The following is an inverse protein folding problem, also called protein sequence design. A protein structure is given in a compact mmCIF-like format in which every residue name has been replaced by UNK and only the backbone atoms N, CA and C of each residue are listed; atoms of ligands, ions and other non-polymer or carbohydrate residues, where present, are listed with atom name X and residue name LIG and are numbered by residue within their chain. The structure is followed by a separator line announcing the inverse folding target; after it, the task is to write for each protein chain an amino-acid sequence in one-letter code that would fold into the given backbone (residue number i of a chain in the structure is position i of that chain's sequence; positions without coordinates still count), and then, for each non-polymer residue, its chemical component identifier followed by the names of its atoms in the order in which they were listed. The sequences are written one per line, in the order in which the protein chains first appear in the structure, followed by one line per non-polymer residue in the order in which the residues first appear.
data_IF_580261702004
#
_entry.id   IF_580261702004
#
_cell.length_a   1.000
_cell.length_b   1.000
_cell.length_c   1.000
_cell.angle_alpha   90.00
_cell.angle_beta   90.00
_cell.angle_gamma   90.00
#
_symmetry.space_group_name_H-M   'P 1'
#
loop_
_entity.id
_entity.type
_entity.pdbx_description
1 polymer ?
#
# COMPACT_ATOMS: atom_id res chain seq x y z
N UNK A 1 -15.00 9.45 11.79
CA UNK A 1 -13.35 8.62 11.08
C UNK A 1 -14.15 7.39 10.43
N UNK A 2 -14.30 6.48 11.10
CA UNK A 2 -14.87 5.25 10.24
C UNK A 2 -16.01 5.61 8.99
N UNK A 3 -16.91 6.52 8.87
CA UNK A 3 -17.71 6.88 7.79
C UNK A 3 -16.91 7.47 6.74
N UNK A 4 -15.41 7.89 6.67
CA UNK A 4 -14.68 8.34 5.78
C UNK A 4 -14.19 7.31 5.49
N UNK A 5 -13.39 6.48 6.25
CA UNK A 5 -13.05 4.64 5.45
C UNK A 5 -13.96 4.45 5.02
N UNK A 6 -15.32 4.11 5.70
CA UNK A 6 -16.37 3.61 5.32
C UNK A 6 -16.66 3.84 3.32
N UNK A 7 -16.75 5.21 3.28
CA UNK A 7 -16.71 5.65 1.90
C UNK A 7 -15.53 5.31 1.24
N UNK A 8 -14.26 5.64 0.90
CA UNK A 8 -13.25 4.97 0.40
C UNK A 8 -13.11 3.51 0.52
N UNK A 9 -13.64 2.85 1.46
CA UNK A 9 -13.23 1.31 1.19
C UNK A 9 -14.54 0.90 0.31
N UNK A 10 -16.08 1.46 0.10
CA UNK A 10 -16.63 0.90 -0.39
C UNK A 10 -16.27 1.21 -1.84
N UNK A 11 -16.19 2.58 -2.50
CA UNK A 11 -15.73 3.29 -3.38
C UNK A 11 -14.72 2.19 -3.79
N UNK A 12 -13.54 1.76 -3.22
CA UNK A 12 -12.82 0.80 -3.83
C UNK A 12 -13.42 -0.58 -4.15
N UNK A 13 -14.84 -0.65 -3.36
CA UNK A 13 -14.68 -2.34 -3.41
C UNK A 13 -15.71 -2.14 -4.74
N UNK A 14 -16.11 -1.36 -5.51
CA UNK A 14 -17.15 -1.44 -6.91
C UNK A 14 -16.06 -1.44 -7.41
N UNK A 15 -14.92 -0.58 -7.89
CA UNK A 15 -13.54 -0.61 -8.29
C UNK A 15 -13.33 -2.86 -8.83
N UNK A 16 -13.00 -2.60 -7.35
CA UNK A 16 -12.33 -4.58 -7.10
C UNK A 16 -13.19 -5.08 -7.80
N UNK A 17 -14.58 -5.08 -7.68
CA UNK A 17 -15.77 -5.79 -8.28
C UNK A 17 -15.61 -6.16 -9.81
N UNK A 18 -15.38 -4.44 -10.31
CA UNK A 18 -15.84 -4.59 -11.59
C UNK A 18 -13.94 -5.41 -12.15
N UNK A 19 -13.04 -5.52 -11.78
CA UNK A 19 -12.00 -5.72 -11.78
C UNK A 19 -11.70 -7.15 -11.91
N UNK A 20 -12.39 -7.76 -11.12
CA UNK A 20 -12.67 -9.15 -10.62
C UNK A 20 -13.56 -9.97 -11.92
N UNK A 21 -14.48 -9.20 -12.23
CA UNK A 21 -15.29 -9.49 -13.12
C UNK A 21 -15.51 -9.59 -14.64
N UNK A 22 -14.05 -8.49 -14.91
CA UNK A 22 -14.18 -8.30 -16.34
C UNK A 22 -12.50 -8.99 -16.79
N UNK A 23 -12.80 -8.63 -17.82
CA UNK A 23 -11.24 -9.26 -18.72
C UNK A 23 -9.72 -8.10 -19.47
N UNK A 24 -8.84 -8.35 -19.52
CA UNK A 24 -7.80 -7.69 -20.27
C UNK A 24 -8.49 -7.08 -21.32
N UNK A 25 -8.88 -7.52 -21.84
CA UNK A 25 -9.97 -6.96 -23.42
C UNK A 25 -10.48 -5.54 -23.17
N UNK A 26 -11.50 -5.65 -21.77
CA UNK A 26 -12.20 -4.66 -21.80
C UNK A 26 -11.37 -3.81 -20.30
N UNK A 27 -10.09 -3.90 -20.42
CA UNK A 27 -8.86 -2.83 -19.52
C UNK A 27 -9.68 -3.27 -17.85
N UNK A 28 -10.25 -4.43 -17.82
CA UNK A 28 -10.76 -4.80 -16.39
C UNK A 28 -11.89 -4.27 -15.65
N UNK A 29 -12.45 -2.99 -16.89
CA UNK A 29 -13.96 -2.54 -16.68
C UNK A 29 -13.36 -1.60 -15.91
N UNK A 30 -11.99 -1.07 -15.68
CA UNK A 30 -11.60 0.32 -14.94
C UNK A 30 -11.53 1.59 -16.15
N UNK A 31 -11.61 2.60 -16.02
CA UNK A 31 -11.17 3.99 -16.85
C UNK A 31 -9.82 4.81 -16.34
N UNK A 32 -9.56 5.94 -16.67
CA UNK A 32 -8.47 6.36 -16.03
C UNK A 32 -8.73 6.84 -14.60
N UNK A 33 -9.79 7.73 -14.63
CA UNK A 33 -10.46 7.76 -13.25
C UNK A 33 -10.36 6.93 -12.18
N UNK A 34 -10.29 5.47 -12.32
CA UNK A 34 -10.80 5.16 -11.55
C UNK A 34 -8.89 4.62 -10.96
N UNK A 35 -8.14 4.94 -11.56
CA UNK A 35 -6.82 4.69 -11.04
C UNK A 35 -6.29 4.94 -10.12
N UNK A 36 -6.31 7.07 -9.88
CA UNK A 36 -6.52 7.48 -9.06
C UNK A 36 -6.96 6.71 -7.38
N UNK A 37 -8.22 6.20 -7.38
CA UNK A 37 -8.70 5.63 -6.20
C UNK A 37 -7.85 4.48 -5.98
N UNK A 38 -7.46 3.66 -6.51
CA UNK A 38 -6.91 2.19 -6.72
C UNK A 38 -5.71 2.57 -6.22
N UNK A 39 -4.85 3.64 -6.18
CA UNK A 39 -3.99 4.37 -5.40
C UNK A 39 -3.97 5.10 -4.30
N UNK A 40 -5.06 5.57 -4.06
CA UNK A 40 -5.71 6.06 -2.36
C UNK A 40 -5.60 5.03 -1.63
N UNK A 41 -6.57 4.23 -2.20
CA UNK A 41 -6.65 2.98 -1.28
C UNK A 41 -5.02 2.31 -0.97
N UNK A 42 -4.50 2.01 -1.71
CA UNK A 42 -3.31 1.24 -1.21
C UNK A 42 -1.93 2.61 -0.38
N UNK A 43 -2.32 3.67 -0.78
CA UNK A 43 -2.01 4.69 0.29
C UNK A 43 -2.83 4.41 1.83
N UNK A 44 -4.15 4.08 1.88
CA UNK A 44 -4.75 4.08 3.14
C UNK A 44 -4.21 2.58 3.91
N UNK A 45 -3.95 1.42 2.65
CA UNK A 45 -3.46 0.56 3.52
C UNK A 45 -1.93 0.46 4.28
N UNK A 46 -1.30 1.07 3.24
CA UNK A 46 -0.26 1.61 3.68
C UNK A 46 0.05 2.46 4.94
N UNK A 47 -0.99 3.43 5.62
CA UNK A 47 -0.49 3.96 6.66
C UNK A 47 -1.58 3.10 8.15
N UNK A 48 -2.69 2.67 7.71
CA UNK A 48 -2.78 1.52 8.37
C UNK A 48 -2.06 0.58 8.92
N UNK A 49 -1.25 -0.23 7.92
CA UNK A 49 -0.38 -1.11 8.50
C UNK A 49 0.14 -1.51 9.79
N UNK A 50 0.19 -2.04 10.41
CA UNK A 50 1.23 -2.65 11.09
C UNK A 50 2.80 -2.11 11.08
N UNK A 51 3.30 -2.27 10.04
CA UNK A 51 4.52 -1.82 9.12
C UNK A 51 4.83 -0.32 9.88
N UNK A 52 3.38 0.47 9.27
CA UNK A 52 3.54 2.19 9.41
C UNK A 52 3.70 2.40 10.72
N UNK A 53 3.15 1.71 12.27
CA UNK A 53 2.34 2.31 13.48
C UNK A 53 3.67 3.19 13.96
N UNK A 54 4.99 2.55 13.85
CA UNK A 54 6.33 3.24 14.50
C UNK A 54 6.94 4.21 13.57
N UNK A 55 6.83 4.63 12.37
CA UNK A 55 6.99 5.47 11.39
C UNK A 55 6.02 6.46 11.87
N UNK A 56 5.06 6.38 11.45
CA UNK A 56 4.06 7.74 11.99
C UNK A 56 4.23 8.32 13.70
N UNK A 57 4.10 7.38 14.65
CA UNK A 57 4.01 7.66 16.22
C UNK A 57 5.70 8.33 15.69
N UNK A 58 6.93 8.17 15.43
CA UNK A 58 7.97 8.95 15.67
C UNK A 58 7.88 10.01 14.90
N UNK A 59 7.13 9.82 13.71
CA UNK A 59 7.05 11.54 12.72
C UNK A 59 6.16 12.18 13.18
N UNK A 60 5.01 11.71 13.80
CA UNK A 60 4.05 12.99 15.08
C UNK A 60 5.06 13.87 15.87
N UNK A 61 5.60 12.80 16.90
CA UNK A 61 6.08 13.25 17.78
C UNK A 61 7.51 14.05 17.35
N UNK A 62 8.34 13.82 16.27
CA UNK A 62 9.40 14.91 15.97
C UNK A 62 8.90 15.87 15.45
N UNK A 63 7.71 16.53 14.58
CA UNK A 63 7.13 17.84 14.06
C UNK A 63 6.32 18.24 14.63
N UNK A 64 6.60 19.49 14.97
CA UNK A 64 5.61 20.56 14.47
C UNK A 64 4.16 20.55 14.52
N UNK A 65 3.04 21.11 15.08
CA UNK A 65 1.43 20.84 13.95
C UNK A 65 1.51 21.63 12.75
N UNK A 66 2.18 22.60 12.66
CA UNK A 66 2.59 23.08 11.43
C UNK A 66 3.46 22.80 10.63
N UNK A 67 3.97 21.82 10.71
CA UNK A 67 5.04 21.06 10.01
C UNK A 67 3.86 19.51 9.96
N UNK A 68 3.04 19.27 10.60
CA UNK A 68 1.93 18.42 10.23
C UNK A 68 1.02 18.41 9.64
N UNK A 69 1.00 20.33 9.23
CA UNK A 69 -0.26 20.86 8.43
C UNK A 69 -1.69 20.94 9.10
N UNK A 70 -1.29 21.67 10.59
CA UNK A 70 -2.57 21.44 10.66
C UNK A 70 -2.28 23.38 11.80
N UNK A 71 -3.04 23.93 11.93
CA UNK A 71 -3.08 24.66 12.80
C UNK A 71 -3.99 25.11 14.04
N UNK A 72 -3.77 24.65 15.17
CA UNK A 72 -4.10 24.36 16.56
C UNK A 72 -4.62 25.96 17.43
N UNK A 73 -5.79 26.62 17.47
CA UNK A 73 -6.21 27.71 18.00
C UNK A 73 -7.17 27.15 19.35
N UNK A 74 -7.20 27.92 20.08
CA UNK A 74 -7.81 28.21 21.13
C UNK A 74 -9.65 28.48 20.61
N UNK A 75 -10.60 28.58 21.55
CA UNK A 75 -11.55 29.59 21.19
C UNK A 75 -11.28 31.06 20.51
N UNK A 76 -10.67 31.79 21.18
CA UNK A 76 -10.48 32.82 20.35
C UNK A 76 -9.55 33.19 19.05
N UNK A 77 -9.26 31.94 19.29
CA UNK A 77 -8.19 31.89 17.56
C UNK A 77 -6.90 32.23 17.84
N UNK A 78 -6.60 32.01 18.79
CA UNK A 78 -4.92 32.13 19.59
C UNK A 78 -4.17 31.24 19.45
N UNK A 79 -3.01 30.59 18.97
CA UNK A 79 -2.39 29.39 19.32
C UNK A 79 -1.88 29.07 20.62
N UNK A 80 -2.46 28.00 20.91
CA UNK A 80 -1.93 27.49 22.35
C UNK A 80 -1.15 25.89 22.29
N UNK A 81 0.08 26.30 22.66
CA UNK A 81 1.11 25.56 22.34
C UNK A 81 0.85 24.23 23.57
N UNK A 82 0.15 24.57 24.03
CA UNK A 82 0.08 23.20 25.22
C UNK A 82 -1.13 21.97 24.56
N UNK A 83 -2.05 23.15 24.45
CA UNK A 83 -3.16 22.43 23.86
C UNK A 83 -2.28 21.28 22.10
N UNK A 84 -1.79 22.00 21.60
CA UNK A 84 -1.04 21.51 20.48
C UNK A 84 -0.31 20.00 21.01
N UNK A 85 0.72 20.30 22.07
CA UNK A 85 0.82 19.03 22.67
C UNK A 85 0.42 18.06 23.16
N UNK A 86 -0.74 18.68 24.08
CA UNK A 86 -1.90 17.42 24.47
C UNK A 86 -2.71 16.59 23.34
N UNK A 87 -2.71 17.22 21.92
CA UNK A 87 -3.69 16.69 20.75
C UNK A 87 -2.59 15.38 20.31
N UNK A 88 -1.34 15.67 20.14
CA UNK A 88 -0.65 14.60 19.62
C UNK A 88 -1.06 13.28 20.28
N UNK A 89 -1.05 13.93 22.05
CA UNK A 89 -0.87 12.27 22.33
C UNK A 89 -2.32 11.99 23.11
N UNK A 90 -3.61 11.98 22.11
CA UNK A 90 -4.74 11.71 22.54
C UNK A 90 -4.77 10.49 21.19
N UNK A 91 -4.96 9.37 21.26
CA UNK A 91 -4.91 7.87 20.16
C UNK A 91 -5.81 8.39 19.24
N UNK A 92 -6.98 9.11 19.64
CA UNK A 92 -7.83 9.48 18.04
C UNK A 92 -7.15 10.93 17.67
N UNK A 93 -6.22 11.17 17.90
CA UNK A 93 -4.92 12.24 16.77
C UNK A 93 -4.31 11.21 15.94
N UNK A 94 -3.65 10.32 16.23
CA UNK A 94 -3.25 9.16 15.24
C UNK A 94 -3.86 8.66 14.23
N UNK A 95 -4.84 7.98 14.91
CA UNK A 95 -6.19 7.44 14.28
C UNK A 95 -6.63 8.42 13.00
N UNK A 96 -6.99 9.40 13.34
CA UNK A 96 -7.21 10.41 12.21
C UNK A 96 -5.91 11.29 11.67
N UNK A 97 -4.88 11.03 12.15
CA UNK A 97 -3.81 11.36 11.32
C UNK A 97 -3.40 10.00 10.13
N UNK A 98 -3.61 9.22 10.29
CA UNK A 98 -3.31 7.81 9.20
C UNK A 98 -4.45 8.45 8.27
N UNK A 99 -5.74 8.98 8.08
CA UNK A 99 -6.54 9.27 7.21
C UNK A 99 -5.97 10.62 6.82
N UNK A 100 -5.61 11.65 7.55
CA UNK A 100 -5.11 12.60 6.92
C UNK A 100 -4.24 12.54 5.92
N UNK A 101 -2.85 11.98 6.06
CA UNK A 101 -2.17 11.73 5.93
C UNK A 101 -1.95 10.89 4.07
N UNK A 102 -3.14 9.71 4.32
CA UNK A 102 -3.40 9.39 3.02
C UNK A 102 -4.59 10.39 2.14
N UNK A 103 -4.89 11.26 2.48
CA UNK A 103 -5.34 12.52 1.78
C UNK A 103 -4.36 13.14 1.35
N UNK A 104 -3.48 13.52 1.77
CA UNK A 104 -2.64 14.49 1.36
C UNK A 104 -1.49 13.49 -0.01
N UNK A 105 -1.58 12.61 0.35
CA UNK A 105 -0.69 11.85 -0.68
C UNK A 105 -0.74 12.63 -2.00
N UNK A 106 -1.90 12.15 -2.66
CA UNK A 106 -2.31 12.65 -3.55
C UNK A 106 -2.27 13.94 -4.26
N UNK A 107 -1.85 14.90 -3.09
CA UNK A 107 -1.48 16.49 -3.56
C UNK A 107 0.15 16.57 -3.54
N UNK A 108 0.78 15.50 -2.67
CA UNK A 108 2.47 15.66 -2.37
C UNK A 108 2.85 14.70 -3.52
N UNK A 109 2.32 14.00 -4.63
CA UNK A 109 2.66 13.24 -5.91
C UNK A 109 1.61 13.82 -7.24
N UNK A 110 1.31 15.51 -7.02
CA UNK A 110 0.88 15.69 -8.14
C UNK A 110 1.35 15.53 -9.71
N UNK A 111 2.63 16.05 -9.15
CA UNK A 111 3.87 16.21 -10.37
C UNK A 111 4.21 14.31 -10.61
N UNK A 112 3.86 13.50 -10.11
CA UNK A 112 4.20 12.12 -10.47
C UNK A 112 3.38 11.91 -11.45
N UNK A 113 4.05 10.66 -12.63
CA UNK A 113 3.93 11.01 -14.38
C UNK A 113 3.73 9.56 -14.24
N UNK A 114 4.11 8.79 -13.19
CA UNK A 114 4.50 6.99 -13.60
C UNK A 114 3.25 6.16 -14.09
N UNK A 115 3.18 5.44 -14.78
CA UNK A 115 1.95 4.74 -14.91
C UNK A 115 1.30 3.49 -14.00
N UNK A 116 0.16 3.27 -14.13
CA UNK A 116 -0.64 2.28 -13.57
C UNK A 116 -1.04 1.15 -14.24
N UNK A 117 -0.77 0.03 -13.91
CA UNK A 117 -1.11 -0.94 -14.77
C UNK A 117 -1.53 -2.28 -13.48
N UNK A 118 -2.42 -2.87 -14.49
CA UNK A 118 -3.65 -3.97 -13.69
C UNK A 118 -2.92 -5.28 -14.92
N UNK A 119 -3.14 -6.25 -14.03
CA UNK A 119 -2.46 -8.02 -14.43
C UNK A 119 -2.95 -9.01 -13.76
N UNK A 120 -3.35 -9.94 -14.85
CA UNK A 120 -3.67 -10.81 -14.15
C UNK A 120 -2.48 -11.86 -13.70
N UNK A 121 -3.45 -12.73 -12.82
CA UNK A 121 -2.34 -13.81 -12.36
C UNK A 121 -2.67 -15.05 -12.74
N UNK A 122 -2.40 -16.33 -12.55
CA UNK A 122 -2.74 -17.42 -12.68
C UNK A 122 -3.69 -17.89 -12.01
N UNK A 123 -5.02 -18.27 -12.18
CA UNK A 123 -6.13 -18.23 -11.26
C UNK A 123 -6.13 -19.59 -10.68
N UNK A 124 -5.75 -20.89 -11.02
CA UNK A 124 -4.82 -22.27 -10.09
C UNK A 124 -3.91 -22.30 -9.10
N UNK A 125 -3.17 -20.78 -9.11
CA UNK A 125 -2.37 -20.93 -8.30
C UNK A 125 -2.66 -20.29 -6.91
N UNK A 126 -2.03 -20.80 -5.57
CA UNK A 126 -2.49 -20.60 -4.00
C UNK A 126 -1.71 -18.80 -4.10
N UNK A 127 -2.04 -18.11 -3.27
CA UNK A 127 -2.04 -16.36 -3.21
C UNK A 127 -1.58 -16.30 -1.28
N UNK A 128 -0.42 -15.86 -1.14
CA UNK A 128 -0.56 -14.85 -0.11
C UNK A 128 -1.42 -13.84 0.15
N UNK A 129 -2.31 -13.29 1.63
CA UNK A 129 -2.42 -12.08 2.00
C UNK A 129 -2.05 -11.66 2.87
N UNK A 130 -1.59 -10.90 3.34
CA UNK A 130 -0.71 -10.08 4.56
C UNK A 130 -1.36 -8.79 5.24
N UNK A 131 -0.97 -8.65 6.17
CA UNK A 131 -1.10 -7.48 6.55
C UNK A 131 -0.31 -6.35 6.43
N UNK A 132 0.80 -6.33 5.52
CA UNK A 132 1.42 -5.62 4.74
C UNK A 132 1.68 -6.19 3.37
N UNK A 133 0.48 -5.82 2.70
CA UNK A 133 0.78 -6.48 0.83
C UNK A 133 1.61 -5.47 0.02
N UNK A 134 1.73 -4.20 0.38
CA UNK A 134 2.65 -3.55 -0.68
C UNK A 134 3.73 -3.92 -0.52
N UNK A 135 4.70 -3.84 -2.09
CA UNK A 135 5.94 -3.91 -2.22
C UNK A 135 6.38 -3.02 -3.12
N UNK A 136 7.54 -2.13 -2.01
CA UNK A 136 7.88 -0.73 -2.55
C UNK A 136 9.63 -1.31 -3.35
N UNK A 137 9.55 -0.78 -4.20
CA UNK A 137 11.04 -0.76 -4.53
C UNK A 137 12.17 -0.17 -4.02
N UNK A 138 11.89 0.92 -3.48
CA UNK A 138 12.35 1.15 -2.24
C UNK A 138 12.02 1.22 -0.64
N UNK A 139 12.92 0.80 0.49
CA UNK A 139 12.54 0.07 1.75
C UNK A 139 12.76 1.67 2.51
N UNK A 140 13.40 2.93 1.90
CA UNK A 140 13.41 3.98 3.08
C UNK A 140 12.87 5.40 2.45
N UNK A 141 12.04 5.46 3.63
CA UNK A 141 11.22 6.78 3.01
C UNK A 141 10.41 6.64 1.95
N UNK A 142 9.22 5.77 2.02
CA UNK A 142 8.17 5.62 1.37
C UNK A 142 7.32 6.65 0.70
N UNK A 143 7.12 6.41 -0.45
CA UNK A 143 5.93 8.21 -0.68
C UNK A 143 5.08 7.29 -1.75
N UNK A 144 4.07 6.94 -1.14
CA UNK A 144 3.39 5.90 -1.92
C UNK A 144 2.72 6.45 -3.26
N UNK A 145 2.26 7.35 -3.39
CA UNK A 145 2.09 8.00 -4.81
C UNK A 145 3.63 8.46 -5.97
N UNK A 146 5.21 8.42 -4.79
CA UNK A 146 6.06 8.53 -6.12
C UNK A 146 6.84 7.25 -6.59
N UNK A 147 6.69 6.74 -5.43
CA UNK A 147 7.70 5.53 -5.31
C UNK A 147 7.13 4.15 -6.20
N UNK A 148 7.71 3.46 -7.09
CA UNK A 148 7.56 1.82 -7.83
C UNK A 148 6.89 1.19 -6.97
N UNK A 149 6.06 0.33 -6.88
CA UNK A 149 5.13 -0.33 -6.22
C UNK A 149 4.13 -1.76 -6.95
N UNK A 150 4.04 -3.12 -6.11
CA UNK A 150 3.36 -3.97 -6.41
C UNK A 150 2.39 -3.97 -5.10
N UNK A 151 0.96 -4.26 -5.54
CA UNK A 151 0.15 -4.60 -4.75
C UNK A 151 -0.91 -5.47 -5.51
N UNK A 152 -0.82 -6.40 -4.69
CA UNK A 152 -1.73 -7.64 -4.77
C UNK A 152 -3.07 -7.21 -4.30
N UNK A 153 -4.25 -7.02 -5.65
CA UNK A 153 -6.03 -6.35 -5.47
C UNK A 153 -6.25 -7.79 -5.33
N UNK A 154 -6.54 -8.71 -5.89
CA UNK A 154 -7.17 -10.01 -5.30
C UNK A 154 -6.04 -11.17 -5.45
N UNK A 155 -6.21 -12.46 -5.64
CA UNK A 155 -5.93 -14.04 -5.84
C UNK A 155 -5.40 -13.92 -7.45
N UNK A 156 -5.93 -13.22 -8.48
CA UNK A 156 -5.66 -13.23 -9.81
C UNK A 156 -5.13 -11.82 -10.05
N UNK A 157 -5.49 -11.07 -9.39
CA UNK A 157 -5.12 -9.46 -10.46
C UNK A 157 -3.73 -8.92 -9.21
N UNK A 158 -2.89 -8.42 -10.00
CA UNK A 158 -2.08 -7.68 -9.35
C UNK A 158 -2.49 -5.73 -9.73
N UNK A 159 -1.80 -4.93 -8.95
CA UNK A 159 -1.55 -3.60 -9.43
C UNK A 159 -0.27 -3.35 -9.57
N UNK A 160 0.32 -2.82 -10.34
CA UNK A 160 1.80 -2.11 -10.36
C UNK A 160 1.65 -0.60 -10.58
N UNK A 161 2.06 0.10 -10.18
CA UNK A 161 2.24 1.68 -9.93
C UNK A 161 4.21 1.42 -10.74
N UNK A 162 4.46 1.31 -12.14
CA UNK A 162 6.08 1.57 -12.47
C UNK A 162 5.77 1.71 -13.85
N UNK A 163 6.93 2.56 -14.80
CA UNK A 163 6.55 2.49 -16.21
C UNK A 163 6.98 1.56 -16.80
N UNK A 164 6.17 0.69 -17.11
CA UNK A 164 6.86 -1.12 -17.91
C UNK A 164 7.18 -0.70 -19.61
N UNK A 165 8.32 -1.03 -19.76
CA UNK A 165 8.67 -1.76 -21.42
C UNK A 165 7.73 -2.65 -22.14
N UNK A 166 7.64 -3.59 -21.21
CA UNK A 166 6.93 -4.95 -21.48
C UNK A 166 6.26 -5.45 -20.45
N UNK A 167 5.85 -6.73 -21.44
CA UNK A 167 4.51 -7.55 -20.18
C UNK A 167 4.99 -8.29 -19.20
N UNK A 168 3.75 -8.66 -18.41
CA UNK A 168 4.36 -9.00 -16.88
C UNK A 168 4.35 -10.52 -17.10
N UNK A 169 5.70 -10.74 -16.34
CA UNK A 169 5.47 -12.06 -16.14
C UNK A 169 5.25 -12.56 -14.98
N UNK A 170 3.92 -13.68 -15.49
CA UNK A 170 3.45 -14.35 -14.37
C UNK A 170 4.39 -15.17 -13.79
N UNK A 171 5.35 -15.70 -13.93
CA UNK A 171 6.18 -16.66 -13.27
C UNK A 171 6.70 -15.94 -11.65
N UNK A 172 6.68 -14.55 -11.63
CA UNK A 172 7.08 -13.71 -10.92
C UNK A 172 5.62 -13.62 -9.42
N UNK A 173 5.02 -14.56 -9.76
CA UNK A 173 3.56 -15.03 -8.72
C UNK A 173 4.24 -15.21 -7.42
N UNK A 174 4.84 -16.03 -7.15
CA UNK A 174 5.55 -17.03 -6.40
C UNK A 174 6.41 -15.79 -5.54
N UNK A 175 7.39 -15.27 -6.13
CA UNK A 175 8.45 -14.17 -5.46
C UNK A 175 7.41 -12.88 -5.19
N UNK A 176 6.47 -12.80 -5.29
CA UNK A 176 5.63 -11.60 -5.13
C UNK A 176 4.70 -12.13 -3.65
N UNK A 177 4.52 -13.18 -3.49
CA UNK A 177 3.79 -14.20 -2.55
C UNK A 177 5.27 -14.10 -1.09
N UNK A 178 6.15 -14.74 -2.08
CA UNK A 178 7.16 -14.57 -1.11
C UNK A 178 7.81 -13.24 -0.31
N UNK A 179 7.82 -12.45 -0.91
CA UNK A 179 8.21 -11.12 -0.12
C UNK A 179 7.11 -10.52 0.45
N UNK A 180 5.45 -10.92 0.02
CA UNK A 180 4.52 -10.47 0.92
C UNK A 180 4.33 -11.18 2.51
N UNK A 181 5.53 -12.33 2.33
CA UNK A 181 5.33 -13.65 3.42
C UNK A 181 6.03 -12.81 3.98
N UNK A 182 7.30 -12.90 3.59
CA UNK A 182 8.38 -11.96 4.67
C UNK A 182 8.04 -10.73 5.37
N UNK A 183 7.24 -9.89 4.91
CA UNK A 183 7.43 -8.31 5.27
C UNK A 183 6.35 -8.70 6.15
N UNK A 184 5.68 -9.48 6.12
CA UNK A 184 4.28 -9.32 7.41
C UNK A 184 4.59 -9.37 8.53
N UNK A 185 3.93 -8.67 9.03
CA UNK A 185 4.50 -8.07 10.51
C UNK A 185 3.38 -8.88 11.75
N UNK A 186 2.57 -8.94 11.49
CA UNK A 186 1.48 -9.83 12.40
C UNK A 186 0.91 -11.22 11.60
N UNK A 187 0.17 -10.92 11.02
CA UNK A 187 -0.48 -11.85 10.22
C UNK A 187 -0.32 -12.02 8.85
N UNK A 188 -0.66 -13.72 7.98
CA UNK A 188 -0.67 -13.89 7.05
C UNK A 188 -1.93 -14.50 6.52
N UNK A 189 -2.54 -14.85 5.35
CA UNK A 189 -3.66 -15.88 5.30
C UNK A 189 -3.37 -16.22 3.87
N UNK A 190 -3.38 -18.13 3.63
CA UNK A 190 -3.86 -18.33 2.66
C UNK A 190 -4.14 -19.26 2.58
N UNK A 191 -5.32 -20.03 1.71
CA UNK A 191 -5.94 -21.37 1.19
C UNK A 191 -5.17 -22.92 1.17
N UNK A 192 -3.88 -22.35 0.99
CA UNK A 192 -2.86 -23.72 0.82
C UNK A 192 -1.83 -23.59 1.89
N UNK A 193 -1.39 -24.57 3.03
CA UNK A 193 -0.30 -24.75 4.19
C UNK A 193 0.79 -25.13 3.03
N UNK A 194 0.85 -26.14 2.35
CA UNK A 194 1.91 -26.91 1.44
C UNK A 194 2.62 -25.88 0.52
N UNK A 195 1.96 -24.72 0.23
CA UNK A 195 1.97 -23.59 -0.44
C UNK A 195 3.20 -22.56 0.36
N UNK A 196 2.74 -22.43 1.68
CA UNK A 196 3.70 -21.88 2.54
C UNK A 196 5.18 -22.35 3.12
N UNK A 197 4.78 -23.47 3.16
CA UNK A 197 5.58 -24.68 3.09
C UNK A 197 6.60 -24.47 1.98
N UNK A 198 6.66 -24.50 0.68
CA UNK A 198 6.90 -23.92 -0.21
C UNK A 198 7.79 -22.79 -0.66
N UNK A 199 6.72 -21.79 0.01
CA UNK A 199 7.78 -20.64 -0.27
C UNK A 199 8.82 -20.38 0.70
N UNK A 200 8.64 -21.14 2.01
CA UNK A 200 9.73 -21.34 3.09
C UNK A 200 11.03 -21.69 3.14
N UNK A 201 10.98 -23.02 2.04
CA UNK A 201 11.73 -23.82 1.51
C UNK A 201 12.56 -23.11 0.24
N UNK A 202 11.80 -22.46 -0.52
CA UNK A 202 12.43 -21.24 -1.42
C UNK A 202 13.29 -20.15 -1.05
N UNK A 203 12.92 -19.48 0.04
CA UNK A 203 13.51 -18.64 1.18
C UNK A 203 14.90 -19.10 1.40
N UNK A 204 14.88 -20.07 2.04
CA UNK A 204 16.23 -20.86 2.69
C UNK A 204 16.96 -21.03 1.65
N UNK A 205 16.39 -21.73 0.58
CA UNK A 205 17.33 -22.38 -0.74
C UNK A 205 18.29 -20.89 -1.09
N UNK A 206 17.76 -20.20 -1.24
CA UNK A 206 18.36 -18.87 -2.11
C UNK A 206 18.76 -17.94 -1.07
N UNK A 207 18.22 -17.62 0.24
CA UNK A 207 18.99 -17.24 1.58
C UNK A 207 18.83 -15.58 1.15
N UNK A 208 18.20 -14.92 -0.02
CA UNK A 208 18.29 -13.70 0.10
C UNK A 208 17.44 -12.79 1.07
N UNK A 209 18.16 -11.32 1.40
CA UNK A 209 17.36 -10.56 1.77
C UNK A 209 16.33 -10.08 1.40
N UNK A 210 15.07 -9.12 1.91
CA UNK A 210 13.88 -8.79 1.21
C UNK A 210 14.21 -7.90 0.18
N UNK A 211 15.11 -7.40 0.57
CA UNK A 211 15.89 -6.07 -0.24
C UNK A 211 16.16 -7.09 -1.46
N UNK A 212 16.99 -7.69 -1.52
CA UNK A 212 18.01 -8.82 -2.90
C UNK A 212 16.54 -9.31 -3.42
N UNK A 213 15.54 -9.35 -2.63
CA UNK A 213 13.99 -10.35 -3.21
C UNK A 213 13.60 -8.93 -4.09
N UNK A 214 13.52 -7.82 -3.78
CA UNK A 214 12.47 -6.84 -4.60
C UNK A 214 13.60 -6.69 -5.58
N UNK A 215 14.96 -6.15 -5.33
CA UNK A 215 15.93 -6.23 -6.64
C UNK A 215 15.63 -6.92 -7.88
N UNK A 216 15.33 -8.11 -7.25
CA UNK A 216 15.30 -9.18 -8.44
C UNK A 216 13.88 -9.56 -8.96
N UNK A 217 12.86 -8.72 -8.31
CA UNK A 217 11.48 -8.78 -8.46
C UNK A 217 11.13 -7.26 -9.68
N UNK A 218 11.76 -6.56 -9.24
CA UNK A 218 11.60 -5.16 -9.44
C UNK A 218 12.46 -4.95 -10.67
N UNK A 219 13.58 -5.78 -11.28
CA UNK A 219 14.28 -5.35 -12.40
C UNK A 219 13.78 -6.88 -13.83
N UNK A 220 13.10 -7.84 -12.75
CA UNK A 220 12.41 -8.68 -13.58
C UNK A 220 10.98 -7.99 -14.72
N UNK A 221 10.38 -6.84 -14.17
CA UNK A 221 9.46 -5.91 -14.33
C UNK A 221 10.02 -4.93 -15.58
N UNK A 222 11.21 -4.87 -16.16
CA UNK A 222 12.31 -3.75 -17.41
C UNK A 222 11.80 -4.54 -18.29
#
# INVERSE_FOLDING_TARGET
MEKLYEKVDSSFAKILQAINTNSYENRFGVSEKDMPYINNFVSQIYWRSPYCKQILKDYIERHTHKQLGFKINNQDGIYNEKLSTDLKNIPEFYKAYKLYNSLLDPIRGLNCDIQYHIFGRPKELPSICSDFPIIFKTTNNIKVYEDDYIFPLSKERVFIKKDLSQKFNHQLHHLIDLISLKQSVKYFATNSEEYVNFLIKLDQQNNYSLEEYKEILFSNLL
#
